data_IF_736342695407
#
_entry.id   IF_736342695407
#
_cell.length_a   1.000
_cell.length_b   1.000
_cell.length_c   1.000
_cell.angle_alpha   90.00
_cell.angle_beta   90.00
_cell.angle_gamma   90.00
#
_symmetry.space_group_name_H-M   'P 1'
#
loop_
_entity.id
_entity.type
_entity.pdbx_description
1 polymer ?
#
# COMPACT_ATOMS: atom_id res chain seq x y z
N UNK A 1 17.82 -21.14 21.32
CA UNK A 1 17.97 -20.55 20.28
C UNK A 1 16.77 -18.71 20.01
N UNK A 2 17.15 -18.13 20.61
CA UNK A 2 15.81 -16.81 20.46
C UNK A 2 15.31 -16.36 19.02
N UNK A 3 14.20 -17.31 18.37
CA UNK A 3 14.09 -16.99 16.96
C UNK A 3 13.67 -15.34 16.83
N UNK A 4 14.43 -14.08 16.39
CA UNK A 4 13.98 -12.84 16.41
C UNK A 4 12.72 -13.22 15.45
N UNK A 5 11.53 -12.71 15.79
CA UNK A 5 10.31 -12.41 15.58
C UNK A 5 10.50 -11.54 14.54
N UNK A 6 10.03 -12.34 12.78
CA UNK A 6 10.29 -11.23 12.02
C UNK A 6 9.11 -10.41 11.37
N UNK A 7 9.51 -9.32 11.68
CA UNK A 7 8.74 -8.17 11.53
C UNK A 7 7.66 -8.58 9.90
N UNK A 8 6.43 -8.48 10.38
CA UNK A 8 5.29 -8.75 9.66
C UNK A 8 5.96 -7.39 8.21
N UNK A 9 5.66 -8.11 6.89
CA UNK A 9 5.67 -7.73 5.89
C UNK A 9 4.49 -6.64 5.85
N UNK A 10 4.87 -5.32 5.37
CA UNK A 10 4.09 -4.01 5.54
C UNK A 10 4.08 -3.37 3.81
N UNK A 11 2.80 -3.16 3.98
CA UNK A 11 2.60 -2.35 2.45
C UNK A 11 1.88 -0.64 2.78
N UNK A 12 3.03 -0.19 2.36
CA UNK A 12 3.32 1.22 2.52
C UNK A 12 2.04 1.95 1.65
N UNK A 13 1.55 3.09 1.51
CA UNK A 13 0.38 3.13 0.81
C UNK A 13 0.89 5.22 1.04
N UNK A 14 1.71 5.92 1.25
CA UNK A 14 2.24 6.88 1.93
C UNK A 14 2.72 7.90 3.17
N UNK A 15 2.36 9.05 3.28
CA UNK A 15 2.40 9.78 4.83
C UNK A 15 1.07 10.44 4.41
N UNK A 16 0.57 10.73 5.87
CA UNK A 16 -0.10 11.25 6.03
C UNK A 16 0.10 12.54 7.15
N UNK A 17 -1.00 13.21 7.29
CA UNK A 17 -0.44 14.52 8.45
C UNK A 17 -1.47 14.28 9.96
N UNK A 18 -1.07 13.94 11.07
CA UNK A 18 -1.74 13.72 12.18
C UNK A 18 -2.76 14.71 12.10
N UNK A 19 -3.89 14.94 12.51
CA UNK A 19 -5.53 15.95 12.52
C UNK A 19 -5.01 16.48 13.55
N UNK A 20 -4.63 15.88 15.19
CA UNK A 20 -4.60 16.57 16.12
C UNK A 20 -3.30 17.56 16.04
N UNK A 21 -2.44 16.76 15.70
CA UNK A 21 -0.88 16.94 15.57
C UNK A 21 -0.68 17.44 14.21
N UNK A 22 -0.86 19.05 13.60
CA UNK A 22 -0.32 18.92 12.20
C UNK A 22 0.91 18.71 11.81
N UNK A 23 2.48 19.15 12.95
CA UNK A 23 3.63 18.83 12.60
C UNK A 23 3.99 17.39 12.42
N UNK A 24 3.36 16.49 12.82
CA UNK A 24 3.27 15.05 12.28
C UNK A 24 3.03 14.47 11.64
N UNK A 25 4.15 13.76 10.86
CA UNK A 25 3.99 12.91 9.44
C UNK A 25 3.95 11.68 10.19
N UNK A 26 2.96 10.96 9.82
CA UNK A 26 2.84 9.57 9.29
C UNK A 26 2.80 8.82 8.71
N UNK A 27 3.23 7.50 8.92
CA UNK A 27 3.09 6.29 7.58
C UNK A 27 1.87 6.11 7.61
N UNK A 28 1.27 6.02 6.21
CA UNK A 28 0.13 5.35 6.07
C UNK A 28 0.16 4.05 5.17
N UNK A 29 -0.28 2.76 5.55
CA UNK A 29 -0.20 1.59 4.89
C UNK A 29 -0.80 0.82 6.14
N UNK A 30 -0.78 -0.53 6.10
CA UNK A 30 -1.32 -1.93 6.66
C UNK A 30 -0.56 -3.15 6.25
N UNK A 31 -0.01 -4.29 7.51
CA UNK A 31 0.32 -4.86 7.13
C UNK A 31 0.06 -6.01 6.33
N UNK A 32 0.72 -6.82 5.81
CA UNK A 32 0.11 -7.80 4.65
C UNK A 32 -0.58 -8.55 4.66
N UNK A 33 -1.03 -9.25 6.26
CA UNK A 33 -1.88 -10.41 6.67
C UNK A 33 -3.35 -9.57 6.31
N UNK A 34 -3.22 -8.39 6.57
CA UNK A 34 -5.08 -7.83 6.37
C UNK A 34 -5.44 -7.61 4.55
N UNK A 35 -4.12 -7.74 4.05
CA UNK A 35 -4.43 -8.33 2.46
C UNK A 35 -5.88 -9.19 2.18
N UNK A 36 -5.56 -9.94 2.27
CA UNK A 36 -6.80 -11.55 3.18
C UNK A 36 -8.26 -10.81 2.60
N UNK A 37 -8.29 -9.71 3.66
CA UNK A 37 -9.79 -8.91 4.02
C UNK A 37 -10.11 -7.60 2.74
N UNK A 38 -9.01 -7.88 1.44
CA UNK A 38 -8.98 -7.04 0.22
C UNK A 38 -9.21 -5.71 0.59
N UNK A 39 -8.90 -4.66 -0.28
CA UNK A 39 -8.73 -3.08 -0.22
C UNK A 39 -9.65 -2.54 -1.45
N UNK A 40 -10.08 -1.29 -0.97
CA UNK A 40 -10.89 -0.48 -1.74
C UNK A 40 -10.35 0.82 -1.86
N UNK A 41 -10.37 1.43 -2.88
CA UNK A 41 -9.63 2.94 -3.27
C UNK A 41 -10.95 3.83 -3.65
N UNK A 42 -11.53 4.08 -3.34
CA UNK A 42 -12.60 5.56 -3.85
C UNK A 42 -11.89 6.59 -4.45
N UNK A 43 -12.46 6.93 -5.67
CA UNK A 43 -12.43 8.70 -5.52
C UNK A 43 -12.49 8.71 -7.14
N UNK A 44 -12.45 10.48 -7.44
CA UNK A 44 -12.54 10.68 -8.85
C UNK A 44 -11.23 10.36 -9.59
N UNK A 45 -11.33 11.02 -10.95
CA UNK A 45 -10.26 10.43 -11.49
C UNK A 45 -9.04 11.68 -11.72
N UNK A 46 -8.21 11.30 -11.86
CA UNK A 46 -6.80 12.11 -11.33
C UNK A 46 -6.66 12.71 -9.64
N UNK A 47 -7.42 11.92 -9.36
CA UNK A 47 -7.17 11.89 -7.71
C UNK A 47 -5.91 10.78 -7.23
N UNK A 48 -4.95 10.28 -7.99
CA UNK A 48 -4.15 9.20 -7.47
C UNK A 48 -4.49 7.79 -7.68
N UNK A 49 -5.64 7.09 -7.89
CA UNK A 49 -6.02 5.85 -7.77
C UNK A 49 -4.93 5.14 -8.72
N UNK A 50 -4.56 5.59 -9.88
CA UNK A 50 -3.35 4.50 -10.53
C UNK A 50 -2.01 4.74 -9.83
N UNK A 51 -1.97 5.84 -9.24
CA UNK A 51 -0.29 5.92 -8.22
C UNK A 51 -0.33 5.31 -7.50
N UNK A 52 -1.59 5.18 -6.36
CA UNK A 52 -1.64 3.92 -5.11
C UNK A 52 -1.51 3.03 -5.79
N UNK A 53 -2.12 2.34 -6.73
CA UNK A 53 -1.84 0.85 -7.66
C UNK A 53 -0.88 0.18 -7.73
N UNK A 54 0.09 1.40 -8.69
CA UNK A 54 1.17 1.10 -9.36
C UNK A 54 2.03 0.90 -8.05
N UNK A 55 2.06 1.81 -6.66
CA UNK A 55 2.73 1.82 -5.54
C UNK A 55 3.01 0.15 -5.46
N UNK A 56 1.56 -0.47 -4.66
CA UNK A 56 1.17 -1.29 -4.33
C UNK A 56 1.81 -2.40 -5.07
N UNK A 57 1.59 -2.48 -6.23
CA UNK A 57 2.02 -3.68 -7.43
C UNK A 57 3.28 -3.98 -7.38
N UNK A 58 4.48 -2.58 -7.14
CA UNK A 58 5.60 -2.60 -6.89
C UNK A 58 6.02 -3.23 -5.93
N UNK A 59 5.68 -3.13 -4.75
CA UNK A 59 6.16 -3.25 -3.40
C UNK A 59 5.70 -5.12 -3.50
N UNK A 60 4.56 -5.70 -4.02
CA UNK A 60 4.23 -6.76 -3.96
C UNK A 60 5.47 -7.71 -4.95
N UNK A 61 5.48 -7.02 -6.12
CA UNK A 61 6.24 -7.76 -7.09
C UNK A 61 8.29 -7.86 -5.97
N UNK A 62 8.24 -6.55 -5.45
CA UNK A 62 9.71 -7.02 -4.57
C UNK A 62 8.89 -7.89 -3.37
N UNK A 63 8.44 -7.98 -3.05
CA UNK A 63 7.99 -9.50 -1.71
C UNK A 63 8.11 -10.33 -2.83
N UNK A 64 7.85 -10.68 -3.66
CA UNK A 64 7.74 -11.98 -4.50
C UNK A 64 6.51 -12.61 -4.91
N UNK A 65 5.29 -11.69 -4.71
CA UNK A 65 4.27 -12.51 -4.93
C UNK A 65 4.01 -11.66 -5.89
N UNK A 66 3.13 -13.24 -6.73
CA UNK A 66 2.19 -13.01 -7.75
C UNK A 66 1.20 -11.82 -8.01
N UNK A 67 1.26 -10.91 -9.18
CA UNK A 67 0.38 -9.90 -9.27
C UNK A 67 -0.50 -10.17 -10.34
N UNK A 68 -1.42 -9.90 -10.50
CA UNK A 68 -2.06 -9.49 -11.70
C UNK A 68 -2.47 -8.42 -11.83
N UNK A 69 -2.80 -7.20 -12.53
CA UNK A 69 -3.26 -6.09 -13.04
C UNK A 69 -3.96 -5.89 -13.91
N UNK A 70 -5.64 -5.70 -14.24
CA UNK A 70 -6.13 -5.30 -14.98
C UNK A 70 -6.48 -3.10 -15.21
N UNK A 71 -5.50 -2.86 -16.26
CA UNK A 71 -5.72 -1.27 -16.24
C UNK A 71 -6.44 -1.74 -17.96
N UNK A 72 -7.88 -0.94 -18.21
CA UNK A 72 -8.26 -0.47 -19.11
C UNK A 72 -7.68 0.64 -19.89
N UNK A 73 -7.00 1.12 -19.36
CA UNK A 73 -6.30 2.74 -20.03
C UNK A 73 -4.86 2.03 -20.72
N UNK A 74 -4.34 0.96 -19.93
CA UNK A 74 -2.67 1.09 -20.28
C UNK A 74 -1.72 2.39 -19.69
N UNK A 75 -1.77 2.69 -18.83
CA UNK A 75 -1.25 3.52 -18.07
C UNK A 75 -0.44 3.52 -17.02
N UNK A 76 -0.48 1.56 -16.52
CA UNK A 76 0.22 1.38 -15.43
C UNK A 76 1.33 0.33 -16.25
#
# INVERSE_FOLDING_TARGET
MFRQKRQEPWTSVGTGIHLDHPQTVIELGFPDSYRKGHFWCFGTTRVGKTRIMEHIIEQDIKKGYSVVAIDPKGDI
#
